data_IF_720387064264
#
_entry.id   IF_720387064264
#
_cell.length_a   1.000
_cell.length_b   1.000
_cell.length_c   1.000
_cell.angle_alpha   90.00
_cell.angle_beta   90.00
_cell.angle_gamma   90.00
#
_symmetry.space_group_name_H-M   'P 1'
#
loop_
_entity.id
_entity.type
_entity.pdbx_description
1 polymer ?
#
# COMPACT_ATOMS: atom_id res chain seq x y z
N UNK A 1 25.90 7.62 -6.34
CA UNK A 1 24.78 6.79 -5.92
C UNK A 1 23.84 7.32 -4.89
N UNK A 2 23.83 8.11 -4.48
CA UNK A 2 22.78 8.87 -3.73
C UNK A 2 22.48 10.60 -4.23
N UNK A 3 23.02 11.42 -4.95
CA UNK A 3 22.96 12.36 -5.93
C UNK A 3 22.60 11.94 -6.68
N UNK A 4 22.31 10.85 -7.86
CA UNK A 4 21.80 9.90 -8.98
C UNK A 4 20.62 9.67 -8.57
N UNK A 5 20.31 9.87 -7.25
CA UNK A 5 18.79 9.20 -7.07
C UNK A 5 17.84 10.49 -6.48
N UNK A 6 18.40 11.36 -6.17
CA UNK A 6 17.88 12.60 -5.73
C UNK A 6 17.76 13.49 -7.38
N UNK A 7 18.74 12.99 -7.70
CA UNK A 7 18.18 14.29 -9.44
C UNK A 7 17.22 13.65 -10.15
N UNK A 8 17.04 11.81 -10.37
CA UNK A 8 16.08 11.25 -11.11
C UNK A 8 14.75 11.70 -10.16
N UNK A 9 14.56 11.58 -9.00
CA UNK A 9 13.45 12.24 -8.23
C UNK A 9 12.88 13.36 -8.87
N UNK A 10 13.99 14.64 -8.40
CA UNK A 10 13.33 15.60 -8.99
C UNK A 10 13.09 15.98 -10.51
N UNK A 11 13.98 14.97 -11.48
CA UNK A 11 13.54 14.99 -12.50
C UNK A 11 11.93 14.64 -13.20
N UNK A 12 11.80 13.36 -12.46
CA UNK A 12 10.52 12.73 -11.95
C UNK A 12 9.27 14.09 -11.65
N UNK A 13 9.86 14.61 -10.94
CA UNK A 13 8.79 15.23 -10.15
C UNK A 13 8.48 16.64 -11.51
N UNK A 14 9.52 17.03 -11.25
CA UNK A 14 9.60 18.10 -12.72
C UNK A 14 9.07 17.86 -13.98
N UNK A 15 8.71 16.38 -14.51
CA UNK A 15 8.23 15.84 -15.29
C UNK A 15 6.70 15.61 -15.11
N UNK A 16 6.49 15.38 -13.89
CA UNK A 16 5.31 15.10 -13.44
C UNK A 16 4.09 16.47 -13.38
N UNK A 17 4.89 17.49 -13.07
CA UNK A 17 4.72 19.10 -12.75
C UNK A 17 4.86 19.70 -14.30
N UNK A 18 5.35 19.29 -14.95
CA UNK A 18 5.40 20.28 -16.53
C UNK A 18 4.10 19.19 -17.04
N UNK A 19 3.89 18.03 -16.97
CA UNK A 19 2.43 17.07 -17.65
C UNK A 19 1.23 17.72 -16.96
N UNK A 20 1.16 17.86 -15.92
CA UNK A 20 -0.15 18.91 -14.78
C UNK A 20 -0.19 19.81 -15.47
N UNK A 21 0.60 20.76 -15.38
CA UNK A 21 0.62 21.89 -16.17
C UNK A 21 0.19 21.93 -17.49
N UNK A 22 0.45 21.27 -18.07
CA UNK A 22 0.11 21.05 -19.91
C UNK A 22 -1.09 20.27 -19.70
N UNK A 23 -1.61 19.49 -18.89
CA UNK A 23 -3.38 19.47 -18.98
C UNK A 23 -3.91 20.57 -18.52
N UNK A 24 -3.79 21.06 -17.54
CA UNK A 24 -4.37 22.23 -16.95
C UNK A 24 -4.68 23.05 -18.16
N UNK A 25 -3.34 23.80 -18.85
CA UNK A 25 -3.15 24.40 -20.17
C UNK A 25 -4.36 24.44 -21.19
N UNK A 26 -4.22 22.55 -21.29
CA UNK A 26 -5.09 22.05 -22.45
C UNK A 26 -6.83 22.34 -21.86
N UNK A 27 -7.08 22.32 -21.00
CA UNK A 27 -8.40 22.08 -20.47
C UNK A 27 -8.78 23.46 -20.61
N UNK A 28 -7.91 24.68 -20.32
CA UNK A 28 -8.28 25.79 -20.35
C UNK A 28 -8.51 26.20 -21.88
N UNK A 29 -7.43 25.82 -22.59
CA UNK A 29 -7.70 26.26 -24.14
C UNK A 29 -8.70 25.05 -25.07
N UNK A 30 -8.93 24.58 -24.32
CA UNK A 30 -9.96 23.94 -25.13
C UNK A 30 -11.58 24.11 -24.32
N UNK A 31 -11.77 24.73 -23.47
CA UNK A 31 -12.56 25.86 -22.36
C UNK A 31 -13.05 27.18 -23.00
N UNK A 32 -11.74 27.66 -23.49
CA UNK A 32 -11.71 28.61 -24.71
C UNK A 32 -12.21 28.76 -26.00
N UNK A 33 -12.22 27.39 -26.59
CA UNK A 33 -12.31 27.10 -27.68
C UNK A 33 -13.55 26.11 -28.21
N UNK A 34 -14.23 25.61 -27.39
CA UNK A 34 -15.48 24.43 -27.31
C UNK A 34 -16.40 24.94 -26.69
N UNK A 35 -16.27 25.76 -25.60
CA UNK A 35 -17.58 25.82 -24.37
C UNK A 35 -18.36 25.12 -24.56
N UNK A 36 -17.92 23.34 -24.38
CA UNK A 36 -18.92 22.59 -24.14
C UNK A 36 -18.13 21.48 -23.21
N UNK A 37 -17.75 22.18 -22.10
CA UNK A 37 -17.51 21.28 -20.57
C UNK A 37 -18.60 21.73 -19.73
N UNK A 38 -19.02 20.90 -18.72
CA UNK A 38 -20.05 21.53 -17.99
C UNK A 38 -19.23 22.31 -17.07
N UNK A 39 -19.29 23.55 -16.37
CA UNK A 39 -18.24 23.93 -15.69
C UNK A 39 -18.09 23.52 -14.37
N UNK A 40 -19.38 22.08 -13.87
CA UNK A 40 -19.13 21.59 -12.37
C UNK A 40 -17.96 20.35 -12.05
N UNK A 41 -17.67 20.00 -13.97
CA UNK A 41 -16.52 18.46 -13.80
C UNK A 41 -15.33 19.06 -13.88
N UNK A 42 -15.30 20.03 -14.08
CA UNK A 42 -13.96 20.66 -14.34
C UNK A 42 -13.73 21.36 -12.82
N UNK A 43 -14.83 21.92 -12.40
CA UNK A 43 -13.95 22.94 -11.15
C UNK A 43 -14.03 21.38 -10.15
N UNK A 44 -14.86 20.33 -10.30
CA UNK A 44 -14.51 19.15 -9.33
C UNK A 44 -13.34 19.06 -9.55
N UNK A 45 -12.37 18.46 -11.15
CA UNK A 45 -11.36 17.92 -11.16
C UNK A 45 -10.08 18.82 -10.30
N UNK A 46 -10.13 19.91 -11.07
CA UNK A 46 -9.29 21.26 -10.52
C UNK A 46 -9.65 21.20 -9.21
N UNK A 47 -10.32 21.00 -8.31
CA UNK A 47 -10.41 20.95 -6.65
C UNK A 47 -9.59 20.02 -6.63
N UNK A 48 -10.11 18.89 -6.90
CA UNK A 48 -9.32 17.54 -6.46
C UNK A 48 -7.42 17.26 -6.87
N UNK A 49 -7.58 17.95 -8.17
CA UNK A 49 -5.90 18.04 -8.78
C UNK A 49 -5.13 19.16 -7.23
N UNK A 50 -5.85 20.46 -7.25
CA UNK A 50 -5.24 21.37 -6.29
C UNK A 50 -5.18 20.67 -5.19
N UNK A 51 -5.70 19.91 -3.94
CA UNK A 51 -6.01 18.92 -3.30
C UNK A 51 -4.80 17.86 -3.06
N UNK A 52 -4.63 17.29 -4.23
CA UNK A 52 -3.87 16.24 -4.57
C UNK A 52 -2.02 17.37 -4.54
N UNK A 53 -2.03 18.34 -5.78
CA UNK A 53 -0.90 19.06 -5.26
C UNK A 53 -0.47 19.64 -4.15
N UNK A 54 -2.04 20.12 -2.99
CA UNK A 54 -1.30 20.50 -1.85
C UNK A 54 -0.77 19.55 -0.95
N UNK A 55 -1.53 18.13 -1.26
CA UNK A 55 -1.32 16.96 -0.76
C UNK A 55 0.82 16.73 -0.69
N UNK A 56 1.09 16.66 -2.26
CA UNK A 56 2.34 16.68 -3.05
C UNK A 56 3.29 17.83 -2.09
N UNK A 57 2.89 19.08 -2.10
CA UNK A 57 3.60 20.15 -1.44
C UNK A 57 4.14 19.79 0.18
N UNK A 58 2.81 19.04 1.00
CA UNK A 58 3.11 19.00 2.41
C UNK A 58 3.79 18.14 2.87
N UNK A 59 3.74 17.20 1.98
CA UNK A 59 5.11 15.99 2.10
C UNK A 59 6.53 16.55 1.64
N UNK A 60 6.26 17.92 0.32
CA UNK A 60 7.45 18.14 0.24
C UNK A 60 8.52 19.77 1.50
N UNK A 61 7.27 20.13 1.95
CA UNK A 61 7.62 21.00 3.29
C UNK A 61 8.13 20.81 4.32
N UNK A 62 7.91 19.31 4.50
CA UNK A 62 8.52 18.04 5.56
C UNK A 62 9.73 18.04 5.25
N UNK A 63 10.02 17.66 4.05
CA UNK A 63 11.47 17.53 3.69
C UNK A 63 12.19 19.52 4.06
N UNK A 64 11.84 20.42 3.54
CA UNK A 64 12.26 21.81 3.85
C UNK A 64 12.64 21.78 5.40
N UNK A 65 11.92 21.65 6.20
CA UNK A 65 11.98 21.89 7.58
C UNK A 65 12.73 21.12 8.30
N UNK A 66 13.37 20.08 7.76
CA UNK A 66 14.08 19.25 8.73
C UNK A 66 15.39 19.72 7.76
N UNK A 67 15.95 20.21 9.11
CA UNK A 67 17.38 20.83 9.42
C UNK A 67 17.82 19.26 9.06
N UNK A 68 18.62 19.35 8.11
CA UNK A 68 19.59 18.47 7.71
C UNK A 68 20.98 18.42 8.29
N UNK A 69 21.40 18.07 9.81
CA UNK A 69 22.55 17.95 10.18
C UNK A 69 23.28 16.86 9.07
N UNK A 70 24.24 17.37 8.29
CA UNK A 70 24.90 16.40 7.49
C UNK A 70 26.03 15.65 8.49
N UNK A 71 24.88 14.11 8.71
CA UNK A 71 25.28 13.14 8.82
C UNK A 71 25.57 12.30 7.23
N UNK A 72 26.81 12.61 6.73
CA UNK A 72 27.57 11.73 5.94
C UNK A 72 27.87 10.49 7.31
N UNK A 73 27.05 9.49 5.98
CA UNK A 73 26.70 7.70 6.74
C UNK A 73 25.78 7.53 6.80
N UNK A 74 24.78 7.54 5.12
CA UNK A 74 23.57 6.90 5.31
C UNK A 74 23.00 6.05 4.38
N UNK A 75 24.34 5.57 3.76
CA UNK A 75 24.45 4.47 2.26
C UNK A 75 24.13 2.90 2.80
N UNK A 76 24.40 2.60 4.37
CA UNK A 76 24.66 1.46 4.96
C UNK A 76 23.28 0.59 5.62
N UNK A 77 22.19 1.63 6.24
CA UNK A 77 20.64 1.48 6.57
C UNK A 77 19.94 1.21 5.37
N UNK A 78 19.42 1.70 4.43
CA UNK A 78 19.23 0.77 2.92
C UNK A 78 19.17 -0.39 2.87
N UNK A 79 20.76 -1.20 3.05
CA UNK A 79 20.75 -2.61 2.61
C UNK A 79 20.26 -3.42 3.23
N UNK A 80 20.40 -2.74 5.04
CA UNK A 80 19.83 -3.68 5.83
C UNK A 80 18.76 -3.86 5.78
N UNK A 81 17.98 -2.59 5.82
CA UNK A 81 16.53 -2.63 5.64
C UNK A 81 15.76 -3.70 4.39
N UNK A 82 16.48 -3.64 3.54
CA UNK A 82 15.89 -4.36 2.03
C UNK A 82 16.76 -5.57 2.37
N UNK A 83 17.72 -5.82 3.14
CA UNK A 83 17.71 -7.11 3.83
C UNK A 83 16.74 -7.89 4.82
N UNK A 84 16.50 -6.98 5.70
CA UNK A 84 15.15 -7.55 6.80
C UNK A 84 14.39 -7.62 5.88
N UNK A 85 13.83 -6.43 4.66
CA UNK A 85 12.49 -7.20 3.73
C UNK A 85 12.86 -8.40 2.94
N UNK A 86 13.76 -8.47 2.99
CA UNK A 86 14.26 -9.67 1.51
C UNK A 86 13.89 -10.97 2.70
N UNK A 87 14.53 -11.01 4.06
CA UNK A 87 14.16 -12.15 4.97
C UNK A 87 12.88 -12.26 5.49
N UNK A 88 12.15 -11.08 5.38
CA UNK A 88 10.77 -10.88 6.00
C UNK A 88 10.16 -11.90 4.50
N UNK A 89 10.04 -11.17 3.28
CA UNK A 89 9.75 -12.42 2.20
C UNK A 89 9.70 -13.31 2.31
N UNK A 90 11.15 -14.03 2.61
CA UNK A 90 11.16 -15.29 2.95
C UNK A 90 10.94 -16.05 4.10
N UNK A 91 10.54 -15.62 4.95
CA UNK A 91 10.27 -15.58 6.50
C UNK A 91 8.68 -15.49 6.44
N UNK A 92 8.11 -14.80 5.95
CA UNK A 92 6.58 -14.82 5.97
C UNK A 92 6.14 -15.79 4.37
N UNK A 93 7.02 -16.17 3.25
CA UNK A 93 6.74 -17.38 2.59
C UNK A 93 6.79 -18.50 3.32
N UNK A 94 7.88 -18.86 4.01
CA UNK A 94 8.00 -19.89 4.53
C UNK A 94 6.80 -20.33 5.56
N UNK A 95 6.35 -19.22 6.45
CA UNK A 95 5.41 -19.29 7.40
C UNK A 95 4.05 -19.90 6.59
N UNK A 96 3.66 -18.77 5.66
CA UNK A 96 2.62 -19.45 4.39
C UNK A 96 2.36 -20.43 4.67
N UNK A 97 3.95 -21.62 3.54
CA UNK A 97 4.11 -22.42 3.54
C UNK A 97 3.72 -23.38 4.29
N UNK A 98 4.21 -23.28 5.64
CA UNK A 98 4.12 -24.29 6.71
C UNK A 98 3.07 -24.35 7.68
N UNK A 99 2.20 -23.26 7.77
CA UNK A 99 1.22 -23.51 8.41
C UNK A 99 -0.39 -23.24 7.52
N UNK A 100 -0.41 -22.55 6.27
CA UNK A 100 -1.43 -22.85 5.35
C UNK A 100 -2.01 -24.29 4.85
N UNK A 101 -3.07 -24.55 4.83
CA UNK A 101 -3.67 -25.54 3.78
C UNK A 101 -3.67 -24.99 2.64
N UNK A 102 -2.83 -26.01 1.68
CA UNK A 102 -2.50 -25.71 0.44
C UNK A 102 -3.37 -25.92 -0.31
N UNK A 103 -3.81 -25.05 -0.88
CA UNK A 103 -5.32 -24.70 -1.84
C UNK A 103 -4.93 -23.96 -3.27
N UNK A 104 -5.32 -24.83 -3.69
CA UNK A 104 -4.25 -24.57 -5.35
C UNK A 104 -6.07 -24.52 -6.01
N UNK A 105 -5.47 -23.02 -6.57
CA UNK A 105 -6.74 -21.84 -7.38
C UNK A 105 -6.95 -22.47 -8.73
N UNK A 106 -8.31 -22.35 -9.06
CA UNK A 106 -9.19 -22.91 -10.78
C UNK A 106 -8.88 -21.35 -11.40
N UNK A 107 -8.16 -21.25 -12.24
CA UNK A 107 -8.24 -19.39 -12.33
C UNK A 107 -9.43 -19.39 -13.42
N UNK A 108 -9.73 -20.19 -14.30
CA UNK A 108 -10.78 -20.53 -14.85
C UNK A 108 -12.78 -20.00 -14.20
N UNK A 109 -11.93 -20.72 -12.42
CA UNK A 109 -13.30 -20.64 -12.00
C UNK A 109 -13.28 -19.17 -11.12
N UNK A 110 -12.36 -18.43 -10.97
CA UNK A 110 -11.74 -17.47 -9.81
C UNK A 110 -11.77 -16.45 -10.80
N UNK A 111 -11.45 -16.16 -11.81
CA UNK A 111 -11.40 -14.70 -12.35
C UNK A 111 -12.75 -14.60 -12.80
N UNK A 112 -13.55 -15.04 -13.36
CA UNK A 112 -15.35 -15.08 -13.45
C UNK A 112 -15.56 -14.37 -12.03
N UNK A 113 -15.63 -15.20 -10.89
CA UNK A 113 -15.97 -15.21 -9.74
C UNK A 113 -15.63 -13.94 -9.22
N UNK A 114 -14.47 -13.46 -9.34
CA UNK A 114 -13.67 -12.09 -8.66
C UNK A 114 -14.58 -11.22 -9.62
N UNK A 115 -14.03 -11.11 -11.47
CA UNK A 115 -14.50 -10.02 -11.84
C UNK A 115 -16.70 -9.69 -11.37
N UNK A 116 -17.28 -11.03 -11.00
CA UNK A 116 -18.83 -10.74 -10.42
C UNK A 116 -18.76 -10.02 -9.41
N UNK A 117 -17.76 -9.79 -9.05
CA UNK A 117 -17.97 -9.40 -7.39
C UNK A 117 -17.70 -7.89 -7.25
N UNK A 118 -16.18 -8.00 -8.10
CA UNK A 118 -15.60 -6.48 -8.01
C UNK A 118 -16.21 -5.95 -8.95
N UNK A 119 -16.58 -4.08 -9.06
CA UNK A 119 -16.82 -3.33 -9.98
C UNK A 119 -16.21 -3.02 -11.24
N UNK A 120 -14.53 -3.58 -10.83
CA UNK A 120 -13.54 -3.09 -11.68
C UNK A 120 -13.23 -4.38 -12.25
N UNK A 121 -12.68 -4.74 -13.66
CA UNK A 121 -12.10 -5.82 -14.64
C UNK A 121 -10.60 -6.14 -13.76
N UNK A 122 -10.23 -7.78 -13.03
CA UNK A 122 -9.32 -7.92 -12.71
C UNK A 122 -8.48 -9.00 -13.82
N UNK A 123 -7.30 -8.45 -14.16
CA UNK A 123 -6.76 -8.99 -15.12
C UNK A 123 -5.52 -9.90 -14.61
N UNK A 124 -5.17 -11.64 -15.35
CA UNK A 124 -4.79 -12.33 -14.73
C UNK A 124 -3.68 -12.79 -16.12
N UNK A 125 -2.32 -12.57 -15.28
CA UNK A 125 -1.43 -12.76 -16.21
C UNK A 125 -1.11 -14.22 -16.18
N UNK A 126 -0.83 -15.43 -17.45
CA UNK A 126 -0.24 -16.27 -17.42
C UNK A 126 1.36 -15.55 -17.65
N UNK A 127 2.23 -16.87 -17.20
CA UNK A 127 3.76 -16.89 -17.14
C UNK A 127 4.60 -17.34 -15.78
N UNK A 128 5.48 -17.66 -15.99
CA UNK A 128 6.16 -18.14 -14.52
C UNK A 128 5.94 -17.95 -13.43
N UNK A 129 5.39 -17.36 -13.10
CA UNK A 129 4.85 -17.06 -11.73
C UNK A 129 3.31 -15.95 -12.21
N UNK A 130 2.54 -16.57 -12.00
CA UNK A 130 1.09 -16.33 -12.81
C UNK A 130 0.66 -15.65 -12.03
N UNK A 131 -0.09 -14.47 -12.02
CA UNK A 131 -0.71 -13.45 -10.95
C UNK A 131 -2.14 -12.75 -11.39
N UNK A 132 -2.81 -12.08 -10.66
CA UNK A 132 -4.08 -11.84 -10.48
C UNK A 132 -3.48 -10.39 -10.27
N UNK A 133 -3.96 -9.73 -10.99
CA UNK A 133 -4.04 -8.05 -10.96
C UNK A 133 -5.15 -7.43 -10.10
N UNK A 134 -5.79 -6.90 -9.20
CA UNK A 134 -7.18 -6.16 -8.45
C UNK A 134 -6.30 -5.05 -8.66
N UNK A 135 -7.37 -4.33 -9.27
CA UNK A 135 -7.23 -2.68 -9.01
C UNK A 135 -8.29 -2.14 -8.38
N UNK A 136 -7.84 -1.45 -7.32
CA UNK A 136 -8.71 -0.89 -5.87
C UNK A 136 -8.69 0.93 -6.51
N UNK A 137 -10.03 0.97 -6.68
CA UNK A 137 -10.02 2.72 -6.87
C UNK A 137 -8.83 2.54 -7.81
N UNK A 138 -8.92 4.26 -8.10
CA UNK A 138 -7.83 4.86 -8.66
C UNK A 138 -6.77 4.78 -7.90
N UNK A 139 -6.47 4.07 -7.06
CA UNK A 139 -4.96 4.61 -5.95
C UNK A 139 -4.29 3.53 -6.42
N UNK A 140 -4.52 2.41 -6.33
CA UNK A 140 -3.22 1.15 -6.39
C UNK A 140 -4.17 0.13 -7.22
N UNK A 141 -3.10 -1.08 -7.37
CA UNK A 141 -3.13 -2.65 -8.11
C UNK A 141 -2.37 -3.14 -6.71
N UNK A 142 -3.47 -4.48 -6.16
CA UNK A 142 -2.88 -5.16 -5.54
C UNK A 142 -2.41 -6.48 -6.41
N UNK A 143 -1.19 -7.32 -6.94
CA UNK A 143 -0.81 -8.21 -7.69
C UNK A 143 -0.73 -9.41 -6.53
N UNK A 144 -1.34 -10.03 -6.37
CA UNK A 144 -1.32 -11.67 -5.47
C UNK A 144 -0.63 -12.81 -6.71
N UNK A 145 0.43 -12.98 -6.24
CA UNK A 145 1.34 -13.62 -7.23
C UNK A 145 1.04 -15.12 -6.75
N UNK A 146 0.98 -16.36 -7.79
CA UNK A 146 1.13 -17.66 -7.38
C UNK A 146 2.23 -18.47 -7.94
N UNK A 147 2.34 -19.65 -7.37
CA UNK A 147 3.32 -20.84 -7.87
C UNK A 147 3.06 -21.07 -8.75
N UNK A 148 3.65 -22.11 -9.31
CA UNK A 148 3.61 -23.43 -10.32
C UNK A 148 2.13 -24.66 -10.45
N UNK A 149 2.12 -24.31 -9.02
CA UNK A 149 0.75 -25.22 -8.26
C UNK A 149 -0.26 -24.74 -8.19
N UNK A 150 -0.62 -23.13 -8.43
CA UNK A 150 -1.70 -22.05 -8.34
C UNK A 150 -1.73 -21.80 -7.06
N UNK A 151 -0.49 -22.12 -5.79
CA UNK A 151 -1.05 -21.60 -4.85
C UNK A 151 -0.67 -19.85 -4.29
N UNK A 152 -1.03 -19.21 -3.58
CA UNK A 152 -0.93 -18.08 -3.06
C UNK A 152 0.92 -18.03 -3.08
N UNK A 153 1.40 -16.89 -3.37
CA UNK A 153 2.61 -17.26 -2.79
C UNK A 153 3.26 -15.83 -2.03
N UNK A 154 2.73 -14.79 -2.71
CA UNK A 154 3.13 -13.63 -2.01
C UNK A 154 2.23 -12.55 -2.79
N UNK A 155 1.95 -11.02 -2.27
CA UNK A 155 1.09 -10.11 -2.42
C UNK A 155 2.21 -9.02 -2.71
N UNK A 156 1.88 -8.36 -3.89
CA UNK A 156 2.53 -6.94 -4.26
C UNK A 156 1.43 -5.91 -4.26
N UNK A 157 2.02 -4.46 -3.88
CA UNK A 157 0.83 -3.72 -4.25
C UNK A 157 1.60 -1.98 -4.85
N UNK A 158 1.38 -2.10 -5.92
CA UNK A 158 1.60 -0.98 -6.71
C UNK A 158 0.74 0.25 -6.77
N UNK A 159 0.99 1.63 -6.88
CA UNK A 159 0.47 2.89 -6.93
C UNK A 159 -0.05 2.88 -8.45
N UNK A 160 -1.53 3.48 -8.21
CA UNK A 160 -1.96 3.86 -10.30
C UNK A 160 -1.36 4.21 -11.07
N UNK A 161 -0.39 4.63 -10.54
CA UNK A 161 0.52 5.22 -11.68
C UNK A 161 1.49 4.19 -12.39
N UNK A 162 1.72 3.17 -11.37
CA UNK A 162 2.97 2.04 -11.40
C UNK A 162 2.62 0.77 -11.63
N UNK A 163 1.99 0.72 -12.66
CA UNK A 163 0.71 -0.16 -13.07
C UNK A 163 1.46 -1.12 -14.05
N UNK A 164 2.21 -0.30 -14.65
CA UNK A 164 3.47 -1.37 -15.63
C UNK A 164 4.55 -2.20 -15.14
N UNK A 165 4.73 -1.41 -13.59
CA UNK A 165 5.44 -2.13 -12.65
C UNK A 165 5.61 -3.51 -12.81
N UNK A 166 6.37 -4.63 -12.59
CA UNK A 166 6.62 -6.14 -12.66
C UNK A 166 5.98 -6.70 -11.83
N UNK A 167 5.73 -7.70 -11.45
CA UNK A 167 5.27 -7.85 -9.86
C UNK A 167 6.49 -8.67 -9.54
N UNK A 168 7.86 -8.61 -9.79
CA UNK A 168 9.13 -8.36 -8.76
C UNK A 168 9.66 -7.18 -8.55
N UNK A 169 9.02 -5.77 -9.02
CA UNK A 169 9.41 -4.22 -8.61
C UNK A 169 8.66 -4.27 -7.43
N UNK A 170 9.18 -3.43 -6.52
CA UNK A 170 8.69 -2.83 -5.56
C UNK A 170 8.17 -1.43 -5.86
N UNK A 171 6.92 -0.74 -5.10
CA UNK A 171 6.34 0.36 -5.89
C UNK A 171 7.66 1.31 -4.54
N UNK A 172 7.84 2.79 -5.56
CA UNK A 172 8.28 3.43 -5.44
C UNK A 172 8.04 4.50 -3.98
N UNK A 173 6.73 4.28 -3.74
CA UNK A 173 5.92 4.86 -2.52
C UNK A 173 5.64 3.59 -1.74
N UNK A 174 6.24 4.63 -0.17
CA UNK A 174 6.29 4.09 1.12
C UNK A 174 5.30 3.42 1.46
N UNK A 175 4.26 4.03 1.19
CA UNK A 175 2.98 3.30 1.45
C UNK A 175 2.66 2.07 1.47
N UNK A 176 2.37 2.16 -0.32
CA UNK A 176 2.25 0.68 -1.04
C UNK A 176 3.27 -0.51 -0.42
N UNK A 177 4.59 -0.25 -0.54
CA UNK A 177 5.65 -1.27 -0.04
C UNK A 177 4.89 -1.46 1.44
N UNK A 178 4.14 -0.63 2.47
CA UNK A 178 3.64 -0.94 3.55
C UNK A 178 2.52 -1.72 3.70
N UNK A 179 1.81 -1.32 2.88
CA UNK A 179 1.01 -2.25 2.41
C UNK A 179 0.98 -3.65 1.52
N UNK A 180 1.82 -3.91 0.97
CA UNK A 180 2.35 -5.32 0.57
C UNK A 180 2.97 -5.77 1.65
N UNK A 181 3.25 -5.48 2.61
CA UNK A 181 3.56 -6.27 3.58
C UNK A 181 2.62 -6.48 4.59
N UNK A 182 1.53 -6.16 5.05
CA UNK A 182 0.44 -5.95 5.41
C UNK A 182 -0.59 -7.10 4.73
N UNK A 183 -0.79 -6.90 3.45
CA UNK A 183 -1.58 -7.50 2.66
C UNK A 183 -1.24 -9.29 2.50
N UNK A 184 0.28 -9.12 2.63
CA UNK A 184 0.86 -10.89 2.63
C UNK A 184 0.69 -11.14 3.89
N UNK A 185 0.16 -10.40 5.30
CA UNK A 185 0.11 -10.90 6.48
C UNK A 185 -1.50 -11.32 6.41
N UNK A 186 -2.33 -10.51 5.81
CA UNK A 186 -3.68 -10.66 5.87
C UNK A 186 -4.02 -11.88 5.15
N UNK A 187 -3.66 -12.08 3.84
CA UNK A 187 -3.71 -13.03 3.02
C UNK A 187 -4.12 -14.85 3.78
N UNK A 188 -3.05 -15.06 4.88
CA UNK A 188 -3.27 -16.26 4.99
C UNK A 188 -4.30 -16.36 5.93
N UNK A 189 -5.00 -15.19 6.56
CA UNK A 189 -5.83 -15.61 7.26
C UNK A 189 -7.41 -15.69 6.79
N UNK A 190 -7.29 -15.22 5.37
CA UNK A 190 -7.89 -14.85 4.77
C UNK A 190 -8.69 -16.52 4.33
N UNK A 191 -7.35 -17.28 4.14
CA UNK A 191 -7.12 -18.72 3.57
C UNK A 191 -7.42 -19.64 4.62
N UNK A 192 -7.10 -19.58 5.68
CA UNK A 192 -7.35 -20.17 6.20
C UNK A 192 -9.27 -20.29 7.49
N UNK A 193 -9.51 -18.91 6.83
CA UNK A 193 -11.04 -18.83 7.50
C UNK A 193 -11.55 -19.06 6.18
N UNK A 194 -11.20 -18.92 4.84
CA UNK A 194 -12.49 -19.11 4.11
C UNK A 194 -12.26 -20.07 2.72
N UNK A 195 -11.23 -20.29 2.98
CA UNK A 195 -10.76 -21.72 1.95
C UNK A 195 -10.50 -21.09 0.66
N UNK A 196 -10.88 -22.07 0.07
CA UNK A 196 -11.29 -22.09 -1.60
C UNK A 196 -12.14 -20.49 -1.91
N UNK A 197 -13.00 -19.68 -0.98
CA UNK A 197 -13.20 -17.98 -1.37
C UNK A 197 -12.34 -17.34 -0.91
N UNK A 198 -11.17 -17.68 -0.25
CA UNK A 198 -10.40 -16.63 0.63
C UNK A 198 -9.92 -15.75 -0.58
N UNK A 199 -9.37 -15.52 -1.91
CA UNK A 199 -8.94 -14.64 -2.54
C UNK A 199 -10.25 -13.72 -3.15
N UNK A 200 -11.90 -14.16 -3.14
CA UNK A 200 -12.82 -13.30 -2.93
C UNK A 200 -13.03 -12.56 -2.07
N UNK A 201 -12.97 -13.20 -0.98
CA UNK A 201 -13.21 -13.03 0.74
C UNK A 201 -12.13 -11.00 0.23
N UNK A 202 -10.92 -11.85 -0.05
CA UNK A 202 -9.84 -10.97 0.48
C UNK A 202 -10.31 -9.68 -0.84
N UNK A 203 -10.65 -9.83 -2.00
CA UNK A 203 -10.63 -8.69 -2.78
C UNK A 203 -12.12 -7.73 -1.95
N UNK A 204 -12.99 -8.37 -1.80
CA UNK A 204 -14.09 -7.78 -1.53
C UNK A 204 -13.50 -6.73 -0.28
N UNK A 205 -12.44 -7.54 0.79
CA UNK A 205 -12.46 -6.75 1.51
C UNK A 205 -11.32 -5.51 1.34
N UNK A 206 -10.45 -5.82 -0.28
CA UNK A 206 -9.45 -4.73 -0.28
C UNK A 206 -10.36 -3.31 -0.69
N UNK A 207 -11.52 -3.47 -1.16
CA UNK A 207 -12.69 -2.51 -1.49
C UNK A 207 -13.02 -1.06 -0.30
N UNK A 208 -12.64 -1.68 1.40
CA UNK A 208 -12.55 -0.88 2.07
C UNK A 208 -11.61 0.26 1.59
N UNK A 209 -10.32 -0.37 1.09
CA UNK A 209 -9.49 0.73 0.77
C UNK A 209 -9.48 2.10 -0.13
N UNK A 210 -11.10 2.20 -1.00
CA UNK A 210 -11.17 3.00 -1.82
C UNK A 210 -11.02 4.44 -1.33
N UNK A 211 -11.21 4.98 -0.37
CA UNK A 211 -10.85 6.18 0.63
C UNK A 211 -9.26 6.08 1.38
N UNK A 212 -8.59 5.50 1.09
CA UNK A 212 -7.13 4.92 1.70
C UNK A 212 -7.03 6.64 2.40
N UNK A 213 -6.54 7.47 1.46
CA UNK A 213 -6.21 8.87 1.70
C UNK A 213 -7.35 9.37 2.33
N UNK A 214 -8.32 9.50 2.12
CA UNK A 214 -9.41 10.63 2.34
C UNK A 214 -10.45 9.92 3.87
N UNK A 215 -10.33 8.84 4.19
CA UNK A 215 -10.68 8.10 5.49
C UNK A 215 -9.89 8.73 6.82
N UNK A 216 -10.64 9.00 7.72
CA UNK A 216 -9.53 9.80 8.99
C UNK A 216 -9.59 8.36 9.75
N UNK A 217 -8.43 8.37 10.74
CA UNK A 217 -8.36 7.46 11.61
C UNK A 217 -9.09 6.83 12.76
N UNK A 218 -9.89 5.81 12.34
CA UNK A 218 -10.87 5.51 13.63
C UNK A 218 -10.60 6.26 14.99
N UNK A 219 -9.50 6.05 15.77
CA UNK A 219 -9.14 6.09 17.14
C UNK A 219 -8.53 7.82 16.88
N UNK A 220 -7.58 7.95 16.45
CA UNK A 220 -7.00 9.68 16.08
C UNK A 220 -7.36 10.68 15.63
N UNK A 221 -8.54 10.21 14.77
CA UNK A 221 -9.28 11.27 13.88
C UNK A 221 -8.58 11.65 12.52
N UNK A 222 -7.07 11.62 12.80
CA UNK A 222 -6.26 11.99 11.35
C UNK A 222 -6.91 11.24 10.16
N UNK A 223 -6.12 12.06 9.43
CA UNK A 223 -5.61 11.61 8.13
C UNK A 223 -4.60 11.12 7.83
N UNK A 224 -3.53 11.79 8.03
CA UNK A 224 -1.78 11.05 8.21
C UNK A 224 -1.35 11.27 9.23
N UNK A 225 -0.38 10.51 10.12
CA UNK A 225 0.10 10.58 10.99
C UNK A 225 1.64 9.68 10.96
N UNK A 226 2.30 9.90 12.06
CA UNK A 226 3.93 9.68 12.04
C UNK A 226 3.04 8.14 12.46
N UNK A 227 4.03 7.03 11.77
CA UNK A 227 4.10 5.56 11.91
C UNK A 227 5.04 5.12 12.89
N UNK A 228 4.97 4.05 13.26
CA UNK A 228 6.70 3.49 13.92
C UNK A 228 7.92 3.95 13.63
N UNK A 229 8.21 3.99 12.07
CA UNK A 229 9.58 4.32 11.47
C UNK A 229 10.05 5.71 11.89
N UNK A 230 8.38 6.60 11.99
CA UNK A 230 8.45 8.13 11.90
C UNK A 230 8.08 9.00 10.37
N UNK A 231 7.41 7.85 9.44
CA UNK A 231 7.13 8.19 8.60
C UNK A 231 5.67 8.99 8.42
N UNK A 232 5.12 9.58 7.44
CA UNK A 232 3.71 9.92 7.34
C UNK A 232 2.60 8.85 6.59
N UNK A 233 2.27 8.45 7.25
CA UNK A 233 1.29 7.12 6.58
C UNK A 233 -0.29 7.60 6.97
N UNK A 234 -0.96 7.33 5.41
CA UNK A 234 -2.51 7.26 6.11
C UNK A 234 -3.00 6.36 6.91
N UNK A 235 -4.13 5.79 7.24
CA UNK A 235 -4.65 5.05 8.11
C UNK A 235 -4.67 3.20 7.19
N UNK A 236 -3.52 3.12 7.00
CA UNK A 236 -3.20 1.82 6.01
C UNK A 236 -4.26 0.31 6.84
N UNK A 237 -4.29 0.39 7.93
CA UNK A 237 -4.89 -0.98 8.72
C UNK A 237 -6.84 -0.76 8.53
N UNK A 238 -6.98 -1.96 8.06
CA UNK A 238 -8.30 -2.30 8.14
C UNK A 238 -8.58 -3.10 8.89
N UNK A 239 -9.77 -2.69 9.58
CA UNK A 239 -9.78 -4.51 10.44
C UNK A 239 -11.08 -5.64 9.59
N UNK A 240 -11.02 -6.87 9.43
CA UNK A 240 -11.21 -7.82 8.46
C UNK A 240 -12.54 -7.78 8.66
N UNK A 241 -13.42 -7.58 10.00
CA UNK A 241 -14.82 -7.74 10.06
C UNK A 241 -15.68 -6.20 9.84
N UNK A 242 -15.13 -5.23 10.27
CA UNK A 242 -15.91 -4.07 10.57
C UNK A 242 -15.23 -2.95 9.19
N UNK A 243 -13.79 -2.87 8.96
CA UNK A 243 -13.09 -2.41 7.68
C UNK A 243 -12.72 -1.13 7.67
N UNK A 244 -13.01 -1.03 9.22
CA UNK A 244 -12.71 0.63 10.05
C UNK A 244 -11.04 0.54 9.46
N UNK A 245 -11.02 2.28 9.50
CA UNK A 245 -9.43 2.55 9.06
C UNK A 245 -9.05 2.88 10.53
N UNK A 246 -7.18 2.50 10.52
CA UNK A 246 -6.57 2.96 11.31
C UNK A 246 -5.52 2.90 11.39
N UNK A 247 -4.53 4.12 11.65
CA UNK A 247 -3.04 3.92 11.36
C UNK A 247 -2.70 2.32 12.54
N UNK A 248 -1.22 2.46 12.08
CA UNK A 248 -0.59 1.12 12.39
C UNK A 248 -0.48 1.38 14.14
N UNK A 249 -0.36 2.43 14.88
CA UNK A 249 -0.73 2.78 16.39
C UNK A 249 -1.40 2.96 16.70
N UNK A 250 -2.60 2.96 16.12
CA UNK A 250 -3.96 3.28 16.16
C UNK A 250 -4.97 1.90 16.30
N UNK A 251 -4.69 0.90 15.74
CA UNK A 251 -5.08 -0.37 15.50
C UNK A 251 -5.34 -0.56 16.57
N UNK A 252 -6.54 -1.62 17.18
CA UNK A 252 -7.20 -1.98 17.93
C UNK A 252 -6.31 -3.71 18.33
N UNK A 253 -5.32 -4.16 19.54
CA UNK A 253 -4.66 -5.16 20.05
C UNK A 253 -5.19 -6.48 19.13
N UNK A 254 -6.89 -6.42 18.63
CA UNK A 254 -7.84 -7.96 18.46
C UNK A 254 -7.16 -8.02 16.98
N UNK A 255 -6.37 -6.90 16.34
CA UNK A 255 -6.12 -7.35 15.30
C UNK A 255 -4.38 -7.37 16.01
N UNK A 256 -3.56 -8.74 15.67
CA UNK A 256 -2.78 -9.25 16.25
C UNK A 256 -1.66 -8.38 15.18
N UNK A 257 -1.57 -7.59 15.62
CA UNK A 257 -0.46 -6.74 14.53
C UNK A 257 1.12 -7.97 15.05
N UNK A 258 1.86 -8.34 14.18
CA UNK A 258 2.55 -9.31 14.58
C UNK A 258 3.78 -8.00 14.61
N UNK A 259 4.24 -7.92 15.71
CA UNK A 259 5.81 -7.19 15.51
C UNK A 259 6.36 -7.02 14.26
N UNK A 260 6.10 -5.76 13.90
CA UNK A 260 7.07 -4.97 12.60
C UNK A 260 8.53 -4.83 12.68
N UNK A 261 8.86 -6.43 12.26
CA UNK A 261 10.58 -6.48 12.28
C UNK A 261 11.49 -5.53 12.65
N UNK A 262 11.16 -4.64 13.23
CA UNK A 262 12.32 -3.54 13.92
C UNK A 262 11.44 -2.88 15.23
N UNK A 263 12.32 -3.44 16.07
CA UNK A 263 12.49 -2.66 17.59
C UNK A 263 10.85 -2.48 18.32
N UNK A 264 10.74 -3.84 18.87
CA UNK A 264 9.95 -3.80 20.18
C UNK A 264 10.81 -2.32 20.89
N UNK A 265 10.77 -1.11 20.57
CA UNK A 265 11.47 -0.45 22.09
C UNK A 265 9.80 -0.53 22.98
N UNK A 266 9.75 -1.59 23.47
CA UNK A 266 9.20 -2.42 25.15
C UNK A 266 9.61 -0.89 26.02
N UNK A 267 8.55 0.30 26.40
CA UNK A 267 9.06 1.39 27.41
C UNK A 267 9.47 0.19 28.53
N UNK A 268 10.52 0.53 29.45
CA UNK A 268 11.12 -0.48 30.25
C UNK A 268 9.86 -0.86 31.02
N UNK A 269 9.02 -0.09 31.29
CA UNK A 269 7.31 0.02 32.36
C UNK A 269 6.85 -1.77 31.47
N UNK A 270 6.74 -1.64 29.93
CA UNK A 270 6.03 -2.59 29.44
C UNK A 270 7.34 -4.33 29.55
N UNK A 271 7.94 -3.83 29.90
CA UNK A 271 8.65 -5.07 29.76
C UNK A 271 8.89 -5.27 31.91
N UNK A 272 8.56 -4.39 32.56
CA UNK A 272 8.43 -4.71 34.24
C UNK A 272 6.88 -5.50 34.34
N UNK A 273 5.92 -5.07 33.56
CA UNK A 273 4.39 -5.68 33.92
C UNK A 273 3.95 -7.19 32.97
N UNK A 274 5.10 -7.40 32.00
CA UNK A 274 5.37 -8.31 31.79
C UNK A 274 6.01 -9.54 32.60
N UNK A 275 6.96 -9.04 33.34
CA UNK A 275 7.75 -10.00 34.36
C UNK A 275 7.38 -10.52 35.84
N UNK A 276 5.95 -9.33 36.24
CA UNK A 276 5.56 -9.13 37.77
C UNK A 276 4.46 -10.02 37.35
N UNK A 277 4.05 -10.56 36.31
CA UNK A 277 2.50 -11.44 36.65
C UNK A 277 3.22 -12.66 35.32
N UNK A 278 3.88 -13.64 35.70
CA UNK A 278 4.12 -15.12 35.40
C UNK A 278 2.92 -15.68 35.71
N UNK A 279 1.54 -15.75 35.06
CA UNK A 279 1.13 -16.94 35.06
C UNK A 279 -0.01 -16.74 36.20
N UNK A 280 -1.20 -16.75 35.94
CA UNK A 280 -2.44 -16.96 36.04
C UNK A 280 -3.15 -17.57 34.99
#
# INVERSE_FOLDING_TARGET
MNADREVLLEETLQKTLTQLKNHIWSDIDALATTGTLPPDQIFKQAAHDLDHIKLINSMLLTTKDINIEKNDIKKCEDSVEFRRISDFFQTNAERFLKESPVYKYNFNELIPELNSVLDESVSFTDGFLPFISIPVADIFTVKIIFSLENQPAFVVVHGATEYEKSQFEQSDFRVFRTLSVYFSRALPDFILKYKSKAIVEFAIWLKSYKNLFSAPCTKCEQFISRDLTGDLLPPIIRTITSCLPYHIRCAPFEIELPDFGYVTLMSEEQMQEKLSHPGK
#
